data_IF_405310132898
#
_entry.id   IF_405310132898
#
_cell.length_a   1.000
_cell.length_b   1.000
_cell.length_c   1.000
_cell.angle_alpha   90.00
_cell.angle_beta   90.00
_cell.angle_gamma   90.00
#
_symmetry.space_group_name_H-M   'P 1'
#
loop_
_entity.id
_entity.type
_entity.pdbx_description
1 polymer ?
#
# COMPACT_ATOMS: atom_id res chain seq x y z
N UNK A 1 -56.70 -11.19 23.99
CA UNK A 1 -56.05 -10.07 23.66
C UNK A 1 -54.99 -9.39 24.33
N UNK A 2 -54.45 -9.71 25.14
CA UNK A 2 -53.18 -9.15 25.93
C UNK A 2 -52.31 -8.46 25.43
N UNK A 3 -52.65 -7.01 25.45
CA UNK A 3 -51.78 -5.67 25.05
C UNK A 3 -50.57 -6.02 26.36
N UNK A 4 -49.38 -6.27 25.32
CA UNK A 4 -48.34 -6.14 26.25
C UNK A 4 -47.52 -4.66 25.95
N UNK A 5 -47.96 -4.12 27.09
CA UNK A 5 -47.15 -2.99 27.68
C UNK A 5 -45.46 -2.76 27.20
N UNK A 6 -45.14 -2.44 26.30
CA UNK A 6 -43.94 -2.23 26.02
C UNK A 6 -43.43 -1.38 26.60
N UNK A 7 -42.78 -1.84 27.52
CA UNK A 7 -41.93 -0.22 28.77
C UNK A 7 -41.47 0.73 27.35
N UNK A 8 -41.76 2.40 27.63
CA UNK A 8 -41.62 2.65 27.01
C UNK A 8 -39.75 2.93 27.03
N UNK A 9 -39.14 2.31 27.95
CA UNK A 9 -37.94 2.80 28.07
C UNK A 9 -36.84 1.39 27.55
N UNK A 10 -37.75 0.53 27.30
CA UNK A 10 -37.03 -1.35 26.68
C UNK A 10 -37.29 -0.93 25.08
N UNK A 11 -38.20 0.18 24.39
CA UNK A 11 -38.08 0.12 23.33
C UNK A 11 -37.34 1.06 23.03
N UNK A 12 -37.16 2.50 23.77
CA UNK A 12 -35.97 3.39 23.32
C UNK A 12 -34.40 3.04 23.17
N UNK A 13 -34.19 1.34 24.26
CA UNK A 13 -32.72 1.26 24.10
C UNK A 13 -32.84 0.54 22.89
N UNK A 14 -33.92 -0.64 22.70
CA UNK A 14 -33.59 -1.21 21.42
C UNK A 14 -33.27 -0.38 20.12
N UNK A 15 -34.30 0.42 20.03
CA UNK A 15 -34.46 1.32 18.80
C UNK A 15 -32.69 2.03 18.91
N UNK A 16 -32.01 2.13 19.89
CA UNK A 16 -30.62 2.81 20.24
C UNK A 16 -29.94 1.47 19.54
N UNK A 17 -29.84 0.25 20.12
CA UNK A 17 -29.12 -0.52 20.04
C UNK A 17 -29.13 -0.96 18.40
N UNK A 18 -30.29 -0.96 18.14
CA UNK A 18 -30.70 -1.22 16.46
C UNK A 18 -29.60 0.10 15.71
N UNK A 19 -29.93 1.35 16.27
CA UNK A 19 -29.61 2.42 14.97
C UNK A 19 -28.01 1.98 15.26
N UNK A 20 -27.35 1.96 16.10
CA UNK A 20 -26.10 1.61 16.30
C UNK A 20 -25.42 0.76 15.49
N UNK A 21 -26.30 -0.64 15.75
CA UNK A 21 -25.79 -1.82 15.06
C UNK A 21 -25.81 -1.66 13.36
N UNK A 22 -26.92 -0.78 12.98
CA UNK A 22 -27.23 -0.21 11.25
C UNK A 22 -25.94 0.66 11.11
N UNK A 23 -25.62 1.41 11.89
CA UNK A 23 -24.33 2.59 11.30
C UNK A 23 -23.08 1.68 11.42
N UNK A 24 -23.11 0.61 12.36
CA UNK A 24 -21.38 0.02 12.37
C UNK A 24 -21.45 -1.12 11.10
N UNK A 25 -22.60 -1.86 10.77
CA UNK A 25 -22.65 -2.27 9.42
C UNK A 25 -22.95 -1.42 8.34
N UNK A 26 -23.07 -0.58 7.92
CA UNK A 26 -23.06 0.44 7.32
C UNK A 26 -21.44 1.05 6.96
N UNK A 27 -20.97 1.48 8.26
CA UNK A 27 -19.21 1.75 8.35
C UNK A 27 -18.46 0.89 7.87
N UNK A 28 -18.21 -0.54 8.36
CA UNK A 28 -18.18 -1.41 8.30
C UNK A 28 -18.02 -2.11 6.81
N UNK A 29 -19.01 -1.94 6.04
CA UNK A 29 -19.06 -2.09 4.40
C UNK A 29 -18.48 -1.65 3.50
N UNK A 30 -18.38 -0.02 4.06
CA UNK A 30 -17.26 0.91 3.18
C UNK A 30 -15.96 0.40 3.69
N UNK A 31 -15.72 0.00 4.85
CA UNK A 31 -14.13 0.04 5.09
C UNK A 31 -13.71 -1.54 4.37
N UNK A 32 -14.32 -2.41 4.41
CA UNK A 32 -14.44 -3.73 3.82
C UNK A 32 -13.94 -3.19 2.31
N UNK A 33 -14.90 -2.48 1.34
CA UNK A 33 -14.87 -2.60 -0.06
C UNK A 33 -13.62 -1.21 -0.32
N UNK A 34 -13.29 -0.49 0.66
CA UNK A 34 -11.78 0.18 0.78
C UNK A 34 -10.75 -0.21 0.87
N UNK A 35 -10.58 -1.39 1.53
CA UNK A 35 -9.59 -2.75 1.87
C UNK A 35 -9.34 -3.14 0.63
N UNK A 36 -10.39 -3.64 0.43
CA UNK A 36 -10.23 -4.80 -0.84
C UNK A 36 -10.07 -4.06 -2.04
N UNK A 37 -10.52 -2.60 -2.42
CA UNK A 37 -9.56 -1.91 -3.36
C UNK A 37 -8.18 -1.40 -3.63
N UNK A 38 -8.19 -1.45 -2.10
CA UNK A 38 -6.19 -1.01 -1.73
C UNK A 38 -5.59 -2.18 -1.69
N UNK A 39 -6.03 -3.27 -1.33
CA UNK A 39 -5.35 -4.61 -2.39
C UNK A 39 -5.21 -5.08 -3.35
N UNK A 40 -6.12 -4.46 -4.15
CA UNK A 40 -5.97 -4.49 -5.84
C UNK A 40 -4.80 -3.52 -6.45
N UNK A 41 -5.04 -2.05 -5.50
CA UNK A 41 -3.97 -1.09 -5.92
C UNK A 41 -2.49 -1.56 -5.55
N UNK A 42 -2.63 -2.50 -4.74
CA UNK A 42 -0.93 -2.84 -3.99
C UNK A 42 -0.14 -4.12 -4.79
N UNK A 43 -1.71 -4.28 -5.35
CA UNK A 43 -1.00 -5.59 -6.62
C UNK A 43 -0.55 -4.85 -7.96
N UNK A 44 -1.47 -3.99 -8.36
CA UNK A 44 -1.26 -3.27 -9.46
C UNK A 44 0.37 -2.49 -9.28
N UNK A 45 0.62 -1.58 -8.04
CA UNK A 45 1.64 -1.27 -8.07
C UNK A 45 3.15 -2.09 -7.88
N UNK A 46 2.85 -3.29 -6.77
CA UNK A 46 4.01 -4.37 -7.24
C UNK A 46 4.35 -4.48 -8.22
N UNK A 47 3.81 -4.83 -9.06
CA UNK A 47 3.48 -5.01 -10.59
C UNK A 47 4.73 -4.11 -11.51
N UNK A 48 3.84 -3.07 -11.45
CA UNK A 48 4.51 -1.54 -11.88
C UNK A 48 6.27 -1.68 -11.13
N UNK A 49 6.30 -1.53 -10.42
CA UNK A 49 7.39 -1.03 -9.62
C UNK A 49 8.42 -2.62 -10.14
N UNK A 50 7.45 -3.92 -10.48
CA UNK A 50 8.60 -5.13 -10.43
C UNK A 50 8.68 -4.63 -12.24
N UNK A 51 8.38 -4.51 -13.31
CA UNK A 51 8.27 -3.85 -14.17
C UNK A 51 9.61 -2.79 -14.64
N UNK A 52 9.17 -1.71 -14.22
CA UNK A 52 10.00 -0.39 -14.05
C UNK A 52 11.90 -1.55 -13.45
N UNK A 53 12.07 -1.74 -12.57
CA UNK A 53 13.03 -2.39 -12.23
C UNK A 53 13.98 -3.78 -13.18
N UNK A 54 13.10 -4.26 -14.12
CA UNK A 54 13.42 -5.19 -14.81
C UNK A 54 14.09 -4.59 -16.10
N UNK A 55 13.27 -3.15 -16.20
CA UNK A 55 13.48 -2.11 -17.24
C UNK A 55 15.37 -1.44 -16.98
N UNK A 56 14.85 -1.22 -16.06
CA UNK A 56 16.06 -0.20 -15.59
C UNK A 56 17.37 -1.30 -15.84
N UNK A 57 17.04 -2.39 -14.97
CA UNK A 57 18.54 -3.86 -15.37
C UNK A 57 18.60 -4.18 -16.69
N UNK A 58 17.43 -4.14 -17.58
CA UNK A 58 18.19 -4.45 -19.01
C UNK A 58 18.70 -2.82 -19.75
N UNK A 59 18.29 -1.48 -19.53
CA UNK A 59 18.69 -0.94 -19.76
C UNK A 59 20.42 -0.56 -19.44
N UNK A 60 20.54 -0.82 -18.06
CA UNK A 60 22.47 -0.85 -17.68
C UNK A 60 23.20 -1.78 -17.66
N UNK A 61 22.15 -2.99 -18.45
CA UNK A 61 23.07 -4.32 -18.26
C UNK A 61 24.21 -4.03 -18.86
N UNK A 62 25.01 -3.36 -19.89
CA UNK A 62 26.28 -3.12 -20.18
C UNK A 62 27.28 -2.57 -19.35
N UNK A 63 26.93 -1.73 -18.63
CA UNK A 63 27.63 -0.71 -17.50
C UNK A 63 27.63 -1.86 -16.40
N UNK A 64 26.96 -2.70 -16.44
CA UNK A 64 27.10 -3.64 -15.30
C UNK A 64 27.79 -5.09 -15.55
N UNK A 65 27.76 -5.18 -16.61
CA UNK A 65 28.73 -5.85 -17.55
C UNK A 65 30.18 -5.49 -17.00
N UNK A 66 30.29 -4.56 -17.59
CA UNK A 66 31.64 -3.12 -17.50
C UNK A 66 32.28 -3.27 -16.19
N UNK A 67 31.07 -3.46 -15.41
CA UNK A 67 31.67 -3.15 -13.92
C UNK A 67 32.36 -4.32 -13.17
N UNK A 68 31.20 -5.47 -13.78
CA UNK A 68 31.81 -7.06 -13.44
C UNK A 68 33.15 -7.32 -13.67
N UNK A 69 33.46 -6.93 -14.83
CA UNK A 69 34.87 -6.98 -15.82
C UNK A 69 36.05 -6.18 -15.34
N UNK A 70 35.84 -5.41 -14.24
CA UNK A 70 36.38 -4.62 -13.60
C UNK A 70 36.60 -5.17 -12.08
N UNK A 71 35.87 -6.26 -12.11
CA UNK A 71 35.90 -7.25 -10.53
C UNK A 71 35.13 -7.04 -9.98
N UNK A 72 33.94 -6.75 -9.95
CA UNK A 72 32.26 -6.50 -9.50
C UNK A 72 32.11 -7.72 -9.14
N UNK A 73 31.94 -8.34 -7.65
CA UNK A 73 31.21 -9.38 -7.41
C UNK A 73 29.73 -9.49 -7.42
N UNK A 74 29.18 -10.76 -7.81
CA UNK A 74 27.66 -11.00 -8.22
C UNK A 74 27.17 -10.20 -6.59
N UNK A 75 27.54 -10.51 -5.33
CA UNK A 75 26.69 -10.15 -4.24
C UNK A 75 27.01 -8.54 -4.13
N UNK A 76 28.18 -7.20 -4.78
CA UNK A 76 28.09 -6.27 -5.23
C UNK A 76 26.96 -5.79 -5.85
N UNK A 77 26.61 -6.34 -6.62
CA UNK A 77 25.19 -6.08 -7.87
C UNK A 77 23.94 -6.17 -7.06
N UNK A 78 24.33 -7.30 -6.73
CA UNK A 78 22.61 -7.54 -6.02
C UNK A 78 22.47 -6.81 -4.71
N UNK A 79 23.39 -5.46 -3.81
CA UNK A 79 23.83 -4.79 -3.04
C UNK A 79 22.87 -3.48 -3.85
N UNK A 80 24.13 -3.35 -4.64
CA UNK A 80 23.51 -2.02 -5.31
C UNK A 80 21.84 -2.12 -5.60
N UNK A 81 21.27 -2.94 -6.30
CA UNK A 81 19.82 -3.34 -6.91
C UNK A 81 19.01 -3.21 -5.43
N UNK A 82 19.42 -4.08 -4.31
CA UNK A 82 18.45 -3.73 -3.45
C UNK A 82 18.52 -2.20 -2.97
N UNK A 83 19.75 -1.60 -2.60
CA UNK A 83 19.28 -0.55 -2.63
C UNK A 83 18.55 0.70 -3.06
N UNK A 84 18.66 0.46 -4.79
CA UNK A 84 18.04 0.91 -5.43
C UNK A 84 16.31 0.68 -5.27
N UNK A 85 16.28 -0.55 -5.16
CA UNK A 85 14.44 -0.47 -4.68
C UNK A 85 14.02 -0.19 -3.14
N UNK A 86 15.15 -0.63 -2.42
CA UNK A 86 14.70 0.18 -0.75
C UNK A 86 14.30 1.82 -0.69
N UNK A 87 15.30 2.58 -2.00
CA UNK A 87 14.96 3.98 -1.87
C UNK A 87 13.95 4.39 -2.63
N UNK A 88 13.78 3.49 -3.58
CA UNK A 88 11.96 3.42 -4.34
C UNK A 88 10.86 3.52 -3.61
N UNK A 89 11.27 2.41 -2.42
CA UNK A 89 9.79 1.26 -1.21
C UNK A 89 9.76 2.86 -0.75
N UNK A 90 10.80 3.64 -0.15
CA UNK A 90 10.96 4.78 0.78
C UNK A 90 10.47 5.76 -0.01
N UNK A 91 10.74 6.72 -1.13
CA UNK A 91 10.02 7.18 -1.37
C UNK A 91 8.87 7.31 -1.71
N UNK A 92 8.37 5.88 -2.66
CA UNK A 92 6.71 5.47 -2.86
C UNK A 92 5.98 6.06 -1.35
N UNK A 93 6.57 5.05 -0.49
CA UNK A 93 5.97 4.70 0.89
C UNK A 93 5.75 6.48 1.53
N UNK A 94 6.39 7.39 1.32
CA UNK A 94 6.31 9.00 2.01
C UNK A 94 5.42 9.55 1.01
N UNK A 95 5.91 9.61 -0.59
CA UNK A 95 4.48 10.37 -1.07
C UNK A 95 3.37 9.91 -1.33
N UNK A 96 3.25 8.61 -1.10
CA UNK A 96 1.96 8.13 -1.14
C UNK A 96 1.07 7.89 0.92
N UNK A 97 1.94 8.23 1.64
CA UNK A 97 1.35 8.94 2.66
C UNK A 97 0.95 10.13 3.31
N UNK A 98 2.04 10.85 2.41
CA UNK A 98 1.40 12.52 2.54
C UNK A 98 0.41 12.28 1.73
N UNK A 99 0.23 12.27 0.56
CA UNK A 99 -0.98 12.39 -1.09
C UNK A 99 -1.89 11.93 -0.12
N UNK A 100 -2.03 10.29 0.77
CA UNK A 100 -3.00 9.63 1.16
C UNK A 100 -3.59 10.54 2.20
N UNK A 101 -3.13 11.06 3.00
CA UNK A 101 -3.33 11.71 4.53
C UNK A 101 -3.43 13.24 3.99
N UNK A 102 -3.07 13.67 2.81
CA UNK A 102 -3.63 15.19 2.07
C UNK A 102 -5.34 14.90 1.34
N UNK A 103 -5.32 13.52 1.03
CA UNK A 103 -6.65 13.04 0.49
C UNK A 103 -7.61 12.99 1.60
N UNK A 104 -7.31 12.47 2.52
CA UNK A 104 -8.09 12.00 3.72
C UNK A 104 -8.43 13.55 4.32
N UNK A 105 -7.57 14.38 4.66
CA UNK A 105 -8.08 15.80 4.92
C UNK A 105 -9.30 16.57 4.18
N UNK A 106 -9.16 16.57 2.87
CA UNK A 106 -9.97 17.00 1.87
C UNK A 106 -11.08 16.69 2.01
N UNK A 107 -10.92 15.20 1.96
CA UNK A 107 -12.06 14.58 1.74
C UNK A 107 -13.15 14.70 3.12
N UNK A 108 -12.56 14.77 4.30
CA UNK A 108 -13.13 14.86 5.77
C UNK A 108 -13.70 16.19 5.23
N UNK A 109 -13.42 17.71 5.24
CA UNK A 109 -13.38 18.82 4.78
C UNK A 109 -14.62 19.01 3.77
N UNK A 110 -14.67 18.46 3.16
CA UNK A 110 -15.82 18.43 1.96
C UNK A 110 -17.23 17.56 2.18
N UNK A 111 -16.63 16.44 2.73
CA UNK A 111 -18.05 15.67 2.80
C UNK A 111 -18.80 15.61 4.33
N UNK A 112 -17.86 15.68 5.54
CA UNK A 112 -18.31 15.69 7.09
C UNK A 112 -18.43 16.92 7.77
N UNK A 113 -17.19 17.65 7.63
CA UNK A 113 -17.71 19.08 8.29
C UNK A 113 -19.18 19.42 8.01
N UNK A 114 -19.31 19.64 6.29
CA UNK A 114 -20.30 20.04 5.49
C UNK A 114 -22.08 19.05 6.28
N UNK A 115 -21.43 17.64 6.57
CA UNK A 115 -22.98 17.19 6.69
C UNK A 115 -23.11 16.96 8.08
N UNK A 116 -22.56 16.97 9.16
CA UNK A 116 -22.42 16.50 10.42
C UNK A 116 -22.30 17.62 11.61
N UNK A 117 -21.33 18.71 11.03
CA UNK A 117 -21.15 20.02 11.79
C UNK A 117 -20.30 19.58 13.25
N UNK A 118 -19.25 19.87 13.65
CA UNK A 118 -18.01 19.93 14.75
C UNK A 118 -17.81 18.75 15.04
N UNK A 119 -17.83 17.57 13.87
CA UNK A 119 -16.90 16.37 14.08
C UNK A 119 -15.51 16.82 14.21
N UNK A 120 -14.89 15.69 14.80
CA UNK A 120 -13.15 16.33 15.08
C UNK A 120 -12.50 14.73 14.36
N UNK A 121 -12.22 15.10 13.54
CA UNK A 121 -10.79 14.12 12.53
C UNK A 121 -9.82 13.55 13.42
N UNK A 122 -10.30 12.40 14.13
CA UNK A 122 -9.35 11.46 14.96
C UNK A 122 -8.24 10.41 13.85
N UNK A 123 -7.37 10.64 13.61
CA UNK A 123 -6.51 9.63 12.99
C UNK A 123 -5.92 8.52 13.55
N UNK A 124 -6.36 7.25 13.34
CA UNK A 124 -6.17 6.21 14.15
C UNK A 124 -4.48 5.65 13.30
N UNK A 125 -3.63 6.60 14.26
CA UNK A 125 -1.94 6.31 14.09
C UNK A 125 -1.52 4.95 14.22
N UNK A 126 -2.11 4.43 14.82
CA UNK A 126 -1.78 2.52 14.86
C UNK A 126 -1.97 2.09 13.65
N UNK A 127 -3.52 2.35 13.06
CA UNK A 127 -3.66 1.49 11.57
C UNK A 127 -2.67 2.10 10.39
N UNK A 128 -2.92 3.62 10.80
CA UNK A 128 -1.93 3.80 9.33
C UNK A 128 -0.35 3.42 9.82
N UNK A 129 0.15 3.11 10.45
CA UNK A 129 1.44 2.72 10.84
C UNK A 129 1.31 1.42 10.38
N UNK A 130 0.20 0.67 10.94
CA UNK A 130 0.13 -0.70 10.03
C UNK A 130 0.08 -0.66 8.78
N UNK A 131 -0.73 -0.28 7.92
CA UNK A 131 -0.55 0.05 6.54
C UNK A 131 0.60 0.22 5.85
N UNK A 132 1.11 1.40 6.33
CA UNK A 132 2.73 2.08 5.95
C UNK A 132 3.61 0.52 6.22
N UNK A 133 3.82 0.33 7.50
CA UNK A 133 4.13 -1.15 7.54
C UNK A 133 4.58 -2.27 6.27
N UNK A 134 2.82 -2.61 5.89
CA UNK A 134 2.50 -3.65 5.17
C UNK A 134 2.72 -2.78 3.56
N UNK A 135 2.78 -2.16 3.33
CA UNK A 135 3.21 -1.26 2.05
C UNK A 135 5.02 -1.25 1.77
N UNK A 136 5.86 -0.82 3.02
CA UNK A 136 6.81 -0.98 2.64
C UNK A 136 7.17 -2.49 2.87
N UNK A 137 7.03 -3.33 3.18
CA UNK A 137 7.18 -4.83 3.08
C UNK A 137 6.66 -5.30 1.63
N UNK A 138 5.56 -5.12 1.28
CA UNK A 138 4.80 -5.08 -0.22
C UNK A 138 6.40 -4.83 -1.31
N UNK A 139 6.10 -3.70 -0.67
CA UNK A 139 7.78 -2.73 -1.93
C UNK A 139 8.85 -3.60 -1.56
N UNK A 140 9.35 -3.67 -0.80
CA UNK A 140 10.39 -4.84 -0.99
C UNK A 140 10.43 -5.75 -1.41
N UNK A 141 9.25 -7.05 -1.00
CA UNK A 141 8.73 -7.69 -1.67
C UNK A 141 9.13 -7.67 -3.32
N UNK A 142 8.17 -6.45 -3.53
CA UNK A 142 8.33 -6.65 -5.16
C UNK A 142 9.81 -6.66 -5.91
N UNK A 143 10.33 -6.00 -5.28
CA UNK A 143 11.74 -6.08 -5.49
C UNK A 143 12.70 -7.20 -5.19
N UNK A 144 12.05 -8.67 -5.04
CA UNK A 144 12.71 -9.58 -4.64
C UNK A 144 12.71 -10.44 -6.14
N UNK A 145 11.79 -10.43 -7.46
CA UNK A 145 11.68 -10.92 -8.14
C UNK A 145 12.94 -10.31 -9.41
N UNK A 146 12.76 -9.21 -9.16
CA UNK A 146 13.77 -8.59 -10.46
C UNK A 146 14.84 -8.83 -9.61
N UNK A 147 15.64 -8.36 -8.81
CA UNK A 147 17.02 -8.71 -8.04
C UNK A 147 17.21 -10.14 -8.37
N UNK A 148 16.48 -11.09 -8.22
CA UNK A 148 16.96 -12.86 -8.12
C UNK A 148 16.85 -12.86 -9.92
N UNK A 149 15.92 -12.26 -10.72
CA UNK A 149 16.04 -12.84 -12.43
C UNK A 149 17.77 -11.64 -12.73
N UNK A 150 17.79 -10.34 -12.10
CA UNK A 150 19.45 -10.16 -12.38
C UNK A 150 20.64 -10.71 -11.63
N UNK A 151 20.29 -11.66 -11.10
CA UNK A 151 21.19 -12.28 -10.38
C UNK A 151 21.54 -13.36 -11.16
N UNK A 152 20.54 -13.83 -11.99
CA UNK A 152 20.74 -15.51 -13.43
C UNK A 152 21.30 -15.08 -14.16
N UNK A 153 21.53 -13.65 -14.99
CA UNK A 153 21.24 -13.50 -15.92
C UNK A 153 23.04 -13.46 -16.19
N UNK A 154 23.62 -14.27 -16.92
CA UNK A 154 24.53 -14.71 -16.83
C UNK A 154 25.16 -13.62 -17.95
N UNK A 155 26.58 -12.86 -17.64
CA UNK A 155 27.20 -12.00 -18.62
C UNK A 155 27.33 -12.30 -19.95
N UNK A 156 27.57 -13.55 -20.31
CA UNK A 156 27.38 -14.04 -21.87
C UNK A 156 26.69 -13.95 -22.49
N UNK A 157 25.92 -13.14 -22.18
CA UNK A 157 24.34 -13.37 -23.01
C UNK A 157 24.41 -11.55 -23.57
N UNK A 158 25.44 -10.89 -22.94
CA UNK A 158 25.19 -9.69 -23.37
C UNK A 158 26.42 -8.86 -24.16
N UNK A 159 27.76 -10.37 -24.62
CA UNK A 159 28.57 -10.09 -25.90
C UNK A 159 28.04 -11.14 -26.83
N UNK A 160 27.23 -11.44 -27.35
CA UNK A 160 26.66 -12.00 -28.30
C UNK A 160 25.13 -11.98 -28.59
N UNK A 161 24.89 -10.68 -28.29
CA UNK A 161 23.84 -9.95 -28.93
C UNK A 161 24.39 -9.15 -30.29
N UNK A 162 25.37 -9.83 -30.86
CA UNK A 162 24.89 -9.03 -32.84
C UNK A 162 24.18 -10.21 -33.86
#
# INVERSE_FOLDING_TARGET
MVVILADPVGAKIENGLRTWASLDQQLGIYTWSALGLLGVAVVIALIGVSNTLGLSVLERAREHAMLRALGLTRGQLRRMLAAEAVLLSVVATLLGTVIGVGFAWVGYETFVTRALGDATMRVPWLSLGVVVLIAALAGLLAAVLPARRAARVTPAAGLSLD
#
